data_IF_099893869552
#
_entry.id   IF_099893869552
#
_cell.length_a   1.000
_cell.length_b   1.000
_cell.length_c   1.000
_cell.angle_alpha   90.00
_cell.angle_beta   90.00
_cell.angle_gamma   90.00
#
_symmetry.space_group_name_H-M   'P 1'
#
loop_
_entity.id
_entity.type
_entity.pdbx_description
1 polymer ?
#
# COMPACT_ATOMS: atom_id res chain seq x y z
N UNK A 1 17.56 31.49 -37.40
CA UNK A 1 16.67 30.02 -37.57
C UNK A 1 17.31 28.79 -37.10
N UNK A 2 17.86 28.69 -35.95
CA UNK A 2 18.37 27.66 -35.59
C UNK A 2 17.33 26.56 -34.63
N UNK A 3 17.02 25.41 -35.48
CA UNK A 3 16.19 24.32 -35.37
C UNK A 3 17.09 23.56 -34.67
N UNK A 4 16.38 23.41 -33.50
CA UNK A 4 15.96 22.93 -32.08
C UNK A 4 15.31 21.94 -32.36
N UNK A 5 16.30 20.41 -32.74
CA UNK A 5 15.75 18.75 -32.82
C UNK A 5 15.04 18.44 -31.60
N UNK A 6 14.22 18.57 -30.84
CA UNK A 6 13.97 18.23 -29.88
C UNK A 6 14.06 16.84 -30.19
N UNK A 7 14.95 16.29 -29.09
CA UNK A 7 15.06 14.78 -28.97
C UNK A 7 13.78 14.24 -28.45
N UNK A 8 12.95 13.15 -29.24
CA UNK A 8 12.19 12.70 -29.04
C UNK A 8 12.08 11.79 -27.92
N UNK A 9 11.76 11.91 -26.82
CA UNK A 9 11.62 11.32 -25.28
C UNK A 9 10.94 9.91 -25.77
N UNK A 10 11.77 9.13 -26.19
CA UNK A 10 11.75 7.48 -26.51
C UNK A 10 11.09 6.96 -24.79
N UNK A 11 11.07 7.32 -23.81
CA UNK A 11 11.03 6.76 -22.72
C UNK A 11 12.15 5.47 -22.57
N UNK A 12 13.11 5.60 -23.30
CA UNK A 12 14.49 4.38 -22.91
C UNK A 12 15.28 5.41 -22.04
N UNK A 13 15.62 5.33 -21.31
CA UNK A 13 16.30 5.31 -20.08
C UNK A 13 17.86 4.88 -20.68
N UNK A 14 18.66 5.39 -21.50
CA UNK A 14 20.25 4.81 -21.14
C UNK A 14 20.81 4.37 -20.03
N UNK A 15 21.49 3.30 -19.77
CA UNK A 15 22.26 2.70 -18.76
C UNK A 15 23.01 3.42 -18.41
N UNK A 16 23.40 3.94 -16.57
CA UNK A 16 25.05 4.67 -17.29
C UNK A 16 25.97 3.72 -17.07
N UNK A 17 26.92 4.24 -17.42
CA UNK A 17 28.18 3.93 -17.76
C UNK A 17 29.30 4.27 -16.69
N UNK A 18 30.19 3.51 -16.55
CA UNK A 18 31.48 3.65 -15.54
C UNK A 18 32.83 2.75 -16.38
N UNK A 19 33.64 2.61 -15.25
CA UNK A 19 34.98 2.69 -15.70
C UNK A 19 35.90 2.94 -14.73
N UNK A 20 37.48 1.78 -15.17
CA UNK A 20 38.20 1.93 -14.31
C UNK A 20 39.44 1.68 -14.98
N UNK A 21 40.56 1.52 -14.83
CA UNK A 21 42.05 1.18 -15.18
C UNK A 21 42.79 1.02 -14.39
N UNK A 22 43.29 -0.32 -14.67
CA UNK A 22 44.70 -0.82 -13.76
C UNK A 22 45.67 -0.98 -14.76
N UNK A 23 46.63 -0.81 -14.35
CA UNK A 23 47.90 -0.36 -14.93
C UNK A 23 48.52 -2.27 -14.79
N UNK A 24 49.59 -2.57 -15.91
CA UNK A 24 49.84 -3.95 -15.95
C UNK A 24 51.13 -3.95 -17.08
N UNK A 25 51.65 -4.96 -17.08
CA UNK A 25 52.61 -5.42 -17.75
C UNK A 25 52.47 -6.42 -18.94
N UNK A 26 52.54 -6.68 -20.52
CA UNK A 26 52.06 -7.85 -20.86
C UNK A 26 53.30 -9.16 -20.88
N UNK A 27 53.55 -9.88 -20.58
CA UNK A 27 54.40 -10.89 -20.81
C UNK A 27 54.42 -12.11 -21.70
N UNK A 28 53.65 -12.04 -22.14
CA UNK A 28 53.09 -13.08 -23.59
C UNK A 28 52.71 -12.03 -24.48
N UNK A 29 51.93 -12.90 -25.42
CA UNK A 29 51.08 -12.09 -26.71
C UNK A 29 49.55 -12.01 -26.82
N UNK A 30 48.70 -11.19 -27.45
CA UNK A 30 47.14 -11.08 -27.36
C UNK A 30 47.10 -11.75 -28.12
N UNK A 31 47.59 -12.50 -28.84
CA UNK A 31 47.47 -14.04 -29.58
C UNK A 31 46.79 -15.22 -28.88
N UNK A 32 48.01 -15.21 -27.73
CA UNK A 32 48.11 -16.43 -26.45
C UNK A 32 47.35 -15.96 -25.40
N UNK A 33 47.15 -15.04 -25.21
CA UNK A 33 45.81 -14.57 -24.37
C UNK A 33 44.63 -14.51 -24.96
N UNK A 34 44.16 -14.44 -25.96
CA UNK A 34 43.18 -14.64 -26.68
C UNK A 34 42.57 -16.19 -27.02
N UNK A 35 43.12 -16.68 -27.21
CA UNK A 35 43.49 -18.24 -27.19
C UNK A 35 43.03 -18.95 -25.95
N UNK A 36 43.66 -18.44 -25.58
CA UNK A 36 43.27 -19.26 -23.73
C UNK A 36 42.47 -18.75 -23.64
N UNK A 37 41.61 -17.47 -23.71
CA UNK A 37 40.40 -16.55 -23.05
C UNK A 37 39.17 -17.38 -23.91
N UNK A 38 39.37 -17.82 -24.92
CA UNK A 38 38.47 -18.41 -25.86
C UNK A 38 37.62 -19.55 -25.39
N UNK A 39 38.45 -20.24 -24.28
CA UNK A 39 37.91 -21.13 -23.50
C UNK A 39 36.36 -20.83 -22.39
N UNK A 40 36.60 -19.60 -22.37
CA UNK A 40 35.47 -18.98 -21.56
C UNK A 40 34.54 -18.43 -22.83
N UNK A 41 33.16 -19.82 -22.87
CA UNK A 41 31.75 -19.23 -23.64
C UNK A 41 30.95 -17.73 -23.38
N UNK A 42 31.37 -17.27 -22.61
CA UNK A 42 30.47 -15.78 -21.99
C UNK A 42 31.55 -14.84 -22.65
N UNK A 43 32.63 -14.90 -23.31
CA UNK A 43 33.08 -13.42 -23.88
C UNK A 43 33.05 -13.43 -25.24
N UNK A 44 32.79 -12.63 -25.63
CA UNK A 44 33.27 -12.25 -27.51
C UNK A 44 34.79 -11.31 -27.24
N UNK A 45 35.30 -12.36 -28.09
CA UNK A 45 36.81 -11.61 -28.15
C UNK A 45 36.98 -11.48 -29.20
N UNK A 46 37.89 -10.37 -29.41
CA UNK A 46 38.21 -9.32 -30.01
C UNK A 46 39.78 -8.97 -30.01
N UNK A 47 40.86 -9.57 -31.50
CA UNK A 47 41.98 -9.50 -31.01
C UNK A 47 42.43 -8.39 -31.68
N UNK A 48 43.09 -7.67 -32.04
CA UNK A 48 43.57 -6.22 -32.51
C UNK A 48 45.02 -5.85 -32.22
N UNK A 49 45.80 -5.39 -33.05
CA UNK A 49 47.49 -5.23 -33.12
C UNK A 49 48.14 -4.97 -31.63
N UNK A 50 47.11 -3.64 -31.35
CA UNK A 50 47.47 -3.83 -29.97
C UNK A 50 47.02 -3.53 -28.62
N UNK A 51 45.72 -4.98 -28.79
CA UNK A 51 44.80 -4.74 -27.30
C UNK A 51 43.83 -6.70 -27.73
N UNK A 52 43.62 -6.97 -26.66
CA UNK A 52 42.59 -7.47 -26.95
C UNK A 52 41.65 -7.79 -26.04
N UNK A 53 40.73 -7.59 -26.31
CA UNK A 53 39.48 -6.85 -26.24
C UNK A 53 38.19 -8.13 -25.86
N UNK A 54 37.32 -7.90 -24.60
CA UNK A 54 36.69 -8.92 -24.38
C UNK A 54 35.61 -8.82 -24.01
N UNK A 55 34.08 -8.57 -24.46
CA UNK A 55 32.63 -8.46 -24.40
C UNK A 55 31.69 -8.83 -23.78
N UNK A 56 31.15 -8.76 -22.99
CA UNK A 56 30.10 -9.91 -22.25
C UNK A 56 28.73 -8.40 -22.65
N UNK A 57 27.81 -9.47 -22.99
CA UNK A 57 26.47 -8.61 -23.31
C UNK A 57 25.52 -9.31 -22.92
N UNK A 58 24.90 -8.90 -21.19
CA UNK A 58 23.76 -9.93 -20.70
C UNK A 58 22.63 -9.50 -21.26
N UNK A 59 22.29 -8.14 -21.72
CA UNK A 59 21.02 -7.79 -22.17
C UNK A 59 21.00 -6.89 -23.36
N UNK A 60 19.81 -6.81 -23.80
CA UNK A 60 19.79 -6.06 -25.33
C UNK A 60 18.40 -5.13 -24.93
N UNK A 61 18.11 -3.72 -25.65
CA UNK A 61 17.07 -3.01 -25.27
C UNK A 61 16.28 -3.88 -26.31
N UNK A 62 14.55 -3.18 -26.47
CA UNK A 62 13.81 -3.16 -27.64
C UNK A 62 13.94 -3.25 -28.32
N UNK A 63 15.15 -2.54 -29.25
CA UNK A 63 15.95 -2.18 -30.66
C UNK A 63 16.92 -3.17 -30.74
N UNK A 64 17.66 -4.35 -29.73
CA UNK A 64 18.37 -4.91 -29.93
C UNK A 64 20.20 -4.61 -29.70
N UNK A 65 19.88 -3.33 -28.94
CA UNK A 65 21.42 -2.88 -28.96
C UNK A 65 22.02 -3.49 -27.39
N UNK A 66 23.63 -3.58 -27.44
CA UNK A 66 23.43 -3.83 -25.95
C UNK A 66 23.30 -2.40 -24.66
N UNK A 67 22.36 -3.40 -23.63
CA UNK A 67 22.21 -1.97 -23.02
C UNK A 67 22.98 -2.49 -21.31
N UNK A 68 22.81 -3.64 -20.89
CA UNK A 68 23.85 -4.36 -19.92
C UNK A 68 25.06 -5.21 -20.51
N UNK A 69 26.32 -4.58 -20.09
CA UNK A 69 27.26 -5.14 -21.02
C UNK A 69 28.08 -4.75 -20.16
N UNK A 70 29.90 -5.62 -20.42
CA UNK A 70 31.04 -5.09 -19.32
C UNK A 70 31.89 -5.40 -20.92
N UNK A 71 33.31 -4.43 -20.71
CA UNK A 71 34.47 -4.75 -21.31
C UNK A 71 35.35 -4.51 -20.76
N UNK A 72 36.52 -5.92 -21.07
CA UNK A 72 37.55 -5.92 -20.70
C UNK A 72 38.55 -5.72 -21.98
N UNK A 73 39.40 -4.60 -21.65
CA UNK A 73 40.49 -4.26 -22.65
C UNK A 73 41.53 -4.06 -22.35
N UNK A 74 42.56 -5.26 -22.69
CA UNK A 74 43.53 -5.67 -22.29
C UNK A 74 44.80 -4.92 -23.50
N UNK A 75 45.69 -3.42 -23.18
CA UNK A 75 46.66 -3.34 -23.63
C UNK A 75 48.02 -3.86 -23.12
N UNK A 76 48.86 -3.17 -23.98
CA UNK A 76 50.48 -3.56 -23.21
C UNK A 76 51.01 -3.25 -22.06
N UNK A 77 50.40 -2.14 -21.67
CA UNK A 77 50.65 -1.70 -19.96
C UNK A 77 49.26 -1.47 -19.58
N UNK A 78 48.06 -1.54 -19.70
CA UNK A 78 47.30 -1.66 -18.40
C UNK A 78 45.94 -2.35 -18.93
N UNK A 79 45.08 -2.11 -18.27
CA UNK A 79 43.65 -2.97 -18.69
C UNK A 79 42.75 -1.76 -18.31
N UNK A 80 41.84 -1.77 -19.29
CA UNK A 80 40.83 -0.59 -19.05
C UNK A 80 39.41 -1.49 -18.78
N UNK A 81 38.72 -1.38 -18.03
CA UNK A 81 37.20 -2.19 -17.58
C UNK A 81 36.19 -1.11 -17.62
N UNK A 82 35.15 -1.38 -18.71
CA UNK A 82 34.09 -0.51 -18.86
C UNK A 82 32.99 -1.35 -18.39
N UNK A 83 31.94 -0.74 -18.24
CA UNK A 83 30.42 -1.31 -17.49
C UNK A 83 29.41 -0.56 -17.55
N UNK A 84 28.30 -0.87 -18.35
CA UNK A 84 26.64 -0.66 -17.44
C UNK A 84 25.95 -0.83 -16.13
N UNK A 85 25.79 0.04 -15.79
CA UNK A 85 24.80 0.04 -14.37
C UNK A 85 23.45 -0.07 -14.60
N UNK A 86 22.63 -0.78 -14.10
CA UNK A 86 21.39 -1.29 -14.36
C UNK A 86 20.47 -0.29 -13.38
N UNK A 87 19.47 0.01 -13.70
CA UNK A 87 18.42 0.87 -13.25
C UNK A 87 18.22 0.10 -11.61
N UNK A 88 18.00 -0.81 -11.49
CA UNK A 88 17.59 -1.47 -10.47
C UNK A 88 18.69 -2.38 -9.71
N UNK A 89 20.05 -2.07 -10.36
CA UNK A 89 21.01 -2.20 -9.53
C UNK A 89 21.70 -1.12 -8.53
N UNK A 90 22.24 -1.34 -7.66
CA UNK A 90 23.68 -0.74 -6.82
C UNK A 90 25.24 -0.74 -7.65
N UNK A 91 25.14 0.17 -8.04
CA UNK A 91 26.55 0.84 -8.43
C UNK A 91 27.87 -0.20 -7.82
N UNK A 92 27.31 -0.21 -6.77
CA UNK A 92 29.00 -1.08 -5.68
C UNK A 92 28.88 -2.10 -5.96
N UNK A 93 27.40 -3.06 -5.71
CA UNK A 93 26.87 -4.50 -5.99
C UNK A 93 27.76 -4.83 -7.50
N UNK A 94 27.18 -3.99 -8.77
CA UNK A 94 27.56 -3.95 -10.09
C UNK A 94 29.63 -4.06 -10.19
N UNK A 95 30.05 -3.27 -9.58
CA UNK A 95 31.35 -2.73 -9.56
C UNK A 95 32.04 -4.17 -8.70
N UNK A 96 31.28 -4.71 -7.94
CA UNK A 96 31.99 -5.91 -7.49
C UNK A 96 32.04 -7.16 -8.07
N UNK A 97 30.89 -7.52 -8.87
CA UNK A 97 30.20 -8.34 -10.00
C UNK A 97 31.64 -8.13 -11.16
N UNK A 98 31.69 -7.06 -11.59
CA UNK A 98 32.56 -6.63 -12.69
C UNK A 98 33.95 -7.12 -12.02
N UNK A 99 34.48 -6.66 -10.98
CA UNK A 99 35.72 -6.97 -10.27
C UNK A 99 35.92 -8.96 -10.38
N UNK A 100 34.90 -9.25 -9.73
CA UNK A 100 34.67 -10.99 -9.52
C UNK A 100 35.17 -11.21 -10.90
N UNK A 101 34.60 -10.77 -12.02
CA UNK A 101 34.56 -11.26 -13.23
C UNK A 101 36.31 -10.92 -13.82
N UNK A 102 36.64 -9.94 -13.74
CA UNK A 102 38.21 -9.36 -13.84
C UNK A 102 39.43 -10.46 -13.09
N UNK A 103 39.10 -10.58 -11.98
CA UNK A 103 39.60 -11.52 -11.26
C UNK A 103 39.89 -12.97 -11.79
N UNK A 104 38.46 -13.48 -12.59
CA UNK A 104 38.80 -15.31 -13.33
C UNK A 104 38.86 -14.67 -14.46
N UNK A 105 38.70 -13.93 -15.08
CA UNK A 105 39.36 -13.67 -16.18
C UNK A 105 41.29 -13.41 -15.95
N UNK A 106 41.65 -12.73 -15.04
CA UNK A 106 43.08 -12.51 -14.62
C UNK A 106 43.65 -14.01 -14.21
N UNK A 107 43.26 -14.62 -13.43
CA UNK A 107 43.29 -15.78 -13.06
C UNK A 107 43.96 -16.81 -14.12
N UNK A 108 43.60 -16.95 -15.21
CA UNK A 108 43.83 -17.94 -16.67
C UNK A 108 44.87 -17.36 -17.26
N UNK A 109 45.11 -16.13 -17.27
CA UNK A 109 46.40 -15.78 -18.06
C UNK A 109 46.97 -14.80 -16.99
N UNK A 110 47.79 -15.28 -15.92
CA UNK A 110 48.23 -14.87 -15.01
C UNK A 110 50.00 -14.77 -15.69
N UNK A 111 50.30 -15.98 -15.88
CA UNK A 111 51.88 -16.15 -16.71
C UNK A 111 51.69 -15.27 -18.36
N UNK A 112 50.76 -14.68 -18.71
CA UNK A 112 50.58 -14.22 -20.17
C UNK A 112 50.37 -12.28 -19.55
N UNK A 113 49.68 -12.17 -18.93
CA UNK A 113 49.68 -10.62 -18.05
C UNK A 113 49.50 -10.34 -16.79
N UNK A 114 50.36 -9.52 -16.73
CA UNK A 114 50.98 -9.25 -14.96
C UNK A 114 50.21 -7.35 -14.90
N UNK A 115 48.76 -7.69 -14.14
CA UNK A 115 48.53 -6.83 -13.67
C UNK A 115 49.53 -6.04 -12.42
N UNK A 116 49.55 -4.56 -12.18
CA UNK A 116 49.91 -4.16 -11.22
C UNK A 116 49.18 -4.74 -9.65
N UNK A 117 49.60 -6.12 -8.56
CA UNK A 117 49.61 -6.59 -7.75
C UNK A 117 48.57 -5.28 -7.17
N UNK A 118 49.61 -4.40 -6.46
CA UNK A 118 49.19 -3.26 -5.18
C UNK A 118 47.99 -2.87 -5.66
N UNK A 119 47.74 -1.89 -6.91
CA UNK A 119 46.54 -1.44 -7.29
C UNK A 119 45.45 -2.35 -7.29
N UNK A 120 45.59 -3.53 -8.01
CA UNK A 120 44.58 -4.57 -7.52
C UNK A 120 43.95 -4.64 -6.79
N UNK A 121 44.72 -4.99 -5.48
CA UNK A 121 44.42 -5.53 -4.14
C UNK A 121 43.71 -3.94 -3.44
N UNK A 122 44.08 -3.09 -3.85
CA UNK A 122 43.70 -1.46 -3.26
C UNK A 122 42.71 -1.81 -3.74
N UNK A 123 42.15 -1.74 -4.85
CA UNK A 123 40.91 -1.65 -5.82
C UNK A 123 39.86 -2.62 -5.46
N UNK A 124 40.36 -3.78 -5.16
CA UNK A 124 39.28 -5.07 -4.64
C UNK A 124 39.12 -4.64 -3.07
N UNK A 125 40.21 -4.37 -2.48
CA UNK A 125 39.67 -4.00 -0.85
C UNK A 125 38.67 -3.13 -0.59
N UNK A 126 39.48 -1.98 -1.64
CA UNK A 126 38.05 -0.80 -1.94
C UNK A 126 36.62 -0.91 -1.84
N UNK A 127 36.86 -1.86 -3.01
CA UNK A 127 35.06 -2.23 -3.33
C UNK A 127 34.29 -3.71 -2.61
N UNK A 128 35.32 -3.98 -1.69
CA UNK A 128 34.67 -5.13 -0.67
C UNK A 128 34.25 -3.82 0.64
N UNK A 129 34.72 -2.85 0.98
CA UNK A 129 34.73 -2.34 1.86
C UNK A 129 33.83 -1.11 1.75
N UNK A 130 33.12 -1.08 0.01
CA UNK A 130 31.81 0.23 -0.26
C UNK A 130 31.01 -0.97 -0.32
N UNK A 131 30.52 -2.04 -0.63
CA UNK A 131 29.59 -3.28 -0.43
C UNK A 131 29.57 -3.17 0.91
N UNK A 132 30.68 -3.99 2.23
CA UNK A 132 30.09 -4.33 3.56
C UNK A 132 29.12 -3.07 4.17
N UNK A 133 29.75 -1.75 3.94
CA UNK A 133 29.32 -0.45 4.30
C UNK A 133 27.49 -0.40 3.68
N UNK A 134 27.71 -0.03 2.56
CA UNK A 134 26.26 -0.30 1.54
C UNK A 134 24.93 -1.62 2.45
N UNK A 135 25.72 -2.38 2.44
CA UNK A 135 24.56 -4.02 3.39
C UNK A 135 24.49 -3.24 4.86
N UNK A 136 25.48 -3.09 5.68
CA UNK A 136 25.16 -2.44 6.79
C UNK A 136 24.29 -1.22 7.22
N UNK A 137 24.50 -0.58 5.60
CA UNK A 137 23.30 0.44 6.28
C UNK A 137 21.83 0.19 5.55
N UNK A 138 22.15 -0.81 4.81
CA UNK A 138 20.64 -1.42 4.37
C UNK A 138 19.83 -2.34 5.12
N UNK A 139 20.59 -3.09 6.33
CA UNK A 139 20.23 -3.48 7.10
C UNK A 139 20.02 -2.59 8.19
N UNK A 140 20.42 -1.58 8.47
CA UNK A 140 19.44 -0.32 10.28
C UNK A 140 18.19 0.39 9.26
N UNK A 141 18.57 0.63 7.77
CA UNK A 141 17.22 1.21 7.83
C UNK A 141 15.88 0.08 7.14
N UNK A 142 16.36 -1.59 7.11
CA UNK A 142 15.44 -2.48 7.15
C UNK A 142 14.99 -2.50 8.33
N UNK A 143 15.61 -2.66 9.13
CA UNK A 143 15.38 -2.93 10.95
C UNK A 143 14.35 -1.15 11.32
N UNK A 144 14.98 -0.28 11.08
CA UNK A 144 13.83 0.80 11.35
C UNK A 144 12.73 0.89 10.87
N UNK A 145 12.48 -0.06 9.52
CA UNK A 145 11.53 0.11 8.71
C UNK A 145 10.30 -0.80 9.11
N UNK A 146 10.99 -2.04 9.70
CA UNK A 146 10.42 -3.01 10.31
C UNK A 146 9.65 -2.72 11.67
N UNK A 147 10.88 -2.15 12.66
CA UNK A 147 9.85 -1.81 13.95
C UNK A 147 9.11 -0.51 14.11
N UNK A 148 8.92 0.03 12.36
CA UNK A 148 7.77 1.26 12.13
C UNK A 148 6.90 0.60 11.81
N UNK A 149 7.09 -0.54 11.51
CA UNK A 149 5.79 -1.22 10.45
C UNK A 149 5.02 -1.63 11.62
N UNK A 150 5.94 -2.80 12.30
CA UNK A 150 5.47 -3.26 13.57
C UNK A 150 4.56 -2.61 14.92
N UNK A 151 5.16 -1.40 15.09
CA UNK A 151 4.42 -0.70 15.96
C UNK A 151 3.23 -0.02 14.96
N UNK A 152 3.24 0.50 13.82
CA UNK A 152 1.66 0.88 12.97
C UNK A 152 0.72 -0.35 12.99
N UNK A 153 1.04 -1.58 13.06
CA UNK A 153 0.27 -2.82 13.37
C UNK A 153 -0.17 -3.27 14.66
N UNK A 154 0.56 -2.80 15.45
CA UNK A 154 0.37 -2.77 16.90
C UNK A 154 -1.13 -1.26 17.30
N UNK A 155 -0.70 -0.10 16.70
CA UNK A 155 -1.73 0.30 17.05
C UNK A 155 -2.90 0.42 16.31
N UNK A 156 -3.27 -0.03 15.14
CA UNK A 156 -4.36 -0.42 13.87
C UNK A 156 -4.66 -1.30 14.90
N UNK A 157 -3.71 -2.48 15.12
CA UNK A 157 -4.74 -3.38 15.71
C UNK A 157 -5.56 -3.38 17.16
N UNK A 158 -5.17 -2.30 17.79
CA UNK A 158 -5.52 -1.65 19.20
C UNK A 158 -7.13 -0.66 18.68
N UNK A 159 -7.02 0.00 17.85
CA UNK A 159 -8.20 0.74 16.84
C UNK A 159 -8.86 -0.05 16.56
N UNK A 160 -8.37 -1.28 15.97
CA UNK A 160 -9.33 -2.09 15.53
C UNK A 160 -10.26 -3.09 16.61
N UNK A 161 -9.59 -3.34 17.63
CA UNK A 161 -10.43 -3.77 18.67
C UNK A 161 -11.43 -2.51 19.56
N UNK A 162 -11.20 -1.86 19.80
CA UNK A 162 -11.70 -0.18 19.99
C UNK A 162 -12.82 0.30 19.07
N UNK A 163 -12.66 0.37 17.88
CA UNK A 163 -13.76 0.67 16.88
C UNK A 163 -14.89 -1.15 17.28
N UNK A 164 -14.48 -2.06 16.70
CA UNK A 164 -15.22 -3.37 17.10
C UNK A 164 -16.26 -3.24 18.41
N UNK A 165 -15.88 -2.71 19.79
CA UNK A 165 -15.72 -2.71 20.74
C UNK A 165 -17.64 -1.56 21.16
N UNK A 166 -16.99 -0.58 20.44
CA UNK A 166 -17.53 0.86 19.94
C UNK A 166 -18.86 0.51 19.10
N UNK A 167 -18.61 -0.46 18.02
CA UNK A 167 -19.44 -0.67 17.00
C UNK A 167 -20.46 -1.56 17.85
N UNK A 168 -20.01 -3.10 18.80
CA UNK A 168 -21.19 -3.44 19.27
C UNK A 168 -21.81 -2.82 20.80
N UNK A 169 -21.61 -2.06 21.10
CA UNK A 169 -22.29 -0.97 22.33
C UNK A 169 -22.87 -0.10 21.71
N UNK A 170 -23.10 0.41 20.67
CA UNK A 170 -23.68 1.25 19.24
C UNK A 170 -25.10 0.68 18.79
N UNK A 171 -24.70 -0.34 18.59
CA UNK A 171 -25.52 -1.38 18.13
C UNK A 171 -26.63 -2.00 19.39
N UNK A 172 -26.10 -2.11 20.42
CA UNK A 172 -26.67 -2.81 21.70
C UNK A 172 -27.91 -1.39 22.25
N UNK A 173 -27.02 0.10 22.12
CA UNK A 173 -28.12 1.24 22.33
C UNK A 173 -29.08 1.28 21.49
N UNK A 174 -28.78 1.09 20.05
CA UNK A 174 -29.63 1.68 18.73
C UNK A 174 -30.88 0.55 19.23
N UNK A 175 -30.27 -0.65 19.10
CA UNK A 175 -31.76 -1.99 19.39
C UNK A 175 -31.95 -1.29 20.30
N UNK A 176 -31.89 -0.74 21.89
CA UNK A 176 -32.88 -0.39 22.86
C UNK A 176 -33.59 0.19 22.67
N UNK A 177 -32.90 1.50 22.30
CA UNK A 177 -33.67 2.99 22.07
C UNK A 177 -34.94 2.60 21.18
N UNK A 178 -34.83 1.80 19.62
CA UNK A 178 -35.67 1.15 19.11
C UNK A 178 -36.61 0.79 19.35
N UNK A 179 -36.28 0.03 20.49
CA UNK A 179 -37.69 -0.76 21.60
C UNK A 179 -38.41 0.11 22.23
N UNK A 180 -38.01 0.93 23.22
CA UNK A 180 -38.26 1.90 23.56
C UNK A 180 -38.97 2.82 22.75
N UNK A 181 -38.98 3.42 21.41
CA UNK A 181 -39.71 4.20 20.67
C UNK A 181 -40.95 3.30 20.03
N UNK A 182 -40.37 2.34 19.95
CA UNK A 182 -41.58 1.16 19.46
C UNK A 182 -42.92 0.93 20.75
N UNK A 183 -42.19 1.00 21.80
CA UNK A 183 -43.79 0.86 23.26
C UNK A 183 -43.71 2.36 23.39
N UNK A 184 -43.58 3.51 23.02
CA UNK A 184 -43.80 4.81 23.32
C UNK A 184 -44.59 5.15 22.33
N UNK A 185 -44.31 4.83 20.85
CA UNK A 185 -45.51 4.45 19.60
C UNK A 185 -46.88 4.19 19.71
N UNK A 186 -46.58 2.96 20.28
CA UNK A 186 -47.71 1.84 21.24
C UNK A 186 -48.52 2.64 22.04
N UNK A 187 -47.95 3.09 22.90
CA UNK A 187 -48.61 4.22 24.17
C UNK A 187 -49.27 5.42 23.48
N UNK A 188 -49.08 6.30 22.57
CA UNK A 188 -49.18 6.93 21.74
C UNK A 188 -50.39 6.96 20.97
N UNK A 189 -50.76 5.98 20.42
CA UNK A 189 -51.25 5.19 19.35
C UNK A 189 -52.56 4.83 19.68
N UNK A 190 -52.45 4.51 21.52
CA UNK A 190 -53.45 3.85 22.44
C UNK A 190 -54.28 5.05 23.05
N UNK A 191 -53.39 6.39 22.77
CA UNK A 191 -53.91 7.44 24.00
C UNK A 191 -54.98 8.63 22.66
N UNK A 192 -53.96 8.42 21.11
CA UNK A 192 -54.46 9.29 20.11
C UNK A 192 -55.71 9.54 19.52
N UNK A 193 -56.07 8.05 19.57
CA UNK A 193 -57.39 7.80 18.94
C UNK A 193 -58.48 8.49 18.54
N UNK A 194 -58.86 9.24 19.74
CA UNK A 194 -59.53 10.31 19.51
C UNK A 194 -58.95 11.55 20.34
N UNK A 195 -58.76 12.91 20.48
CA UNK A 195 -58.33 13.94 21.64
C UNK A 195 -59.46 14.15 22.70
N UNK A 196 -58.82 14.41 23.29
CA UNK A 196 -59.76 14.54 24.83
C UNK A 196 -60.90 15.46 24.15
N UNK A 197 -61.10 16.07 23.76
CA UNK A 197 -61.91 17.64 22.87
C UNK A 197 -62.94 17.06 22.04
N UNK A 198 -61.78 16.39 21.02
CA UNK A 198 -63.09 15.76 19.92
C UNK A 198 -64.13 14.40 20.70
N UNK A 199 -63.29 13.78 21.56
CA UNK A 199 -64.33 12.96 22.39
C UNK A 199 -65.56 13.56 23.48
N UNK A 200 -65.08 14.94 23.53
CA UNK A 200 -66.30 15.41 24.62
C UNK A 200 -67.64 15.66 23.77
N UNK A 201 -67.29 16.37 22.37
CA UNK A 201 -68.13 16.54 21.29
C UNK A 201 -68.91 15.58 20.96
N UNK A 202 -68.03 14.44 20.71
CA UNK A 202 -68.88 13.09 20.26
C UNK A 202 -69.58 12.62 21.66
N UNK A 203 -69.23 12.54 22.33
CA UNK A 203 -70.31 12.21 24.17
C UNK A 203 -71.34 13.00 23.98
N UNK A 204 -71.31 15.04 23.56
CA UNK A 204 -72.46 15.62 24.00
C UNK A 204 -73.14 15.42 22.80
N UNK A 205 -72.66 15.01 21.48
CA UNK A 205 -73.95 14.95 19.96
C UNK A 205 -74.74 13.32 20.50
N UNK A 206 -73.55 12.38 21.43
CA UNK A 206 -74.43 11.33 21.71
C UNK A 206 -75.34 11.73 23.02
N UNK A 207 -75.03 12.63 23.83
CA UNK A 207 -76.41 12.58 24.96
C UNK A 207 -77.22 13.66 24.11
N UNK A 208 -77.14 14.11 23.22
CA UNK A 208 -78.20 14.84 22.45
C UNK A 208 -79.38 13.78 22.03
N UNK A 209 -78.40 12.87 21.29
CA UNK A 209 -78.96 12.02 20.37
C UNK A 209 -80.05 11.00 21.38
N UNK A 210 -79.56 10.31 22.44
CA UNK A 210 -79.98 9.93 23.28
C UNK A 210 -80.79 9.95 24.54
N UNK A 211 -81.73 11.03 24.35
CA UNK A 211 -82.05 11.34 25.59
C UNK A 211 -81.29 12.20 26.86
N UNK A 212 -80.13 12.43 26.63
CA UNK A 212 -79.40 12.34 27.78
C UNK A 212 -78.93 11.31 28.82
N UNK A 213 -78.61 10.54 28.57
CA UNK A 213 -78.69 9.10 29.07
C UNK A 213 -77.38 8.38 27.72
N UNK A 214 -76.37 7.87 28.66
CA UNK A 214 -75.08 7.01 28.10
C UNK A 214 -74.58 6.02 28.10
N UNK A 215 -74.51 4.73 27.77
CA UNK A 215 -74.24 3.67 28.11
C UNK A 215 -73.23 3.16 27.40
N UNK A 216 -71.62 3.48 28.43
CA UNK A 216 -70.66 3.28 28.34
C UNK A 216 -70.18 2.56 27.09
N UNK A 217 -70.58 1.08 27.47
CA UNK A 217 -70.34 -0.19 26.88
C UNK A 217 -70.74 -0.13 25.53
N UNK A 218 -72.64 0.48 25.09
CA UNK A 218 -72.58 0.92 23.85
C UNK A 218 -71.78 1.95 22.86
N UNK A 219 -71.70 3.09 23.03
CA UNK A 219 -70.31 4.46 23.02
C UNK A 219 -68.99 3.73 22.99
N UNK A 220 -68.60 2.30 23.93
CA UNK A 220 -66.74 2.24 23.47
C UNK A 220 -67.10 1.11 22.34
N UNK A 221 -68.18 0.52 22.47
CA UNK A 221 -68.20 -0.50 20.93
C UNK A 221 -68.71 0.65 19.65
N UNK A 222 -69.53 0.93 19.63
CA UNK A 222 -69.64 2.70 18.20
C UNK A 222 -68.65 3.24 17.78
N UNK A 223 -67.45 3.84 18.94
CA UNK A 223 -66.61 4.71 18.50
C UNK A 223 -65.41 3.79 19.00
N UNK A 224 -65.26 2.16 18.86
CA UNK A 224 -64.33 1.67 18.84
C UNK A 224 -62.74 2.57 19.96
N UNK A 225 -63.53 2.89 21.23
CA UNK A 225 -63.16 3.19 21.68
C UNK A 225 -62.53 1.92 22.92
N UNK A 226 -61.45 2.01 24.17
CA UNK A 226 -61.54 1.89 25.09
C UNK A 226 -62.70 1.80 26.73
N UNK A 227 -63.28 1.07 27.31
CA UNK A 227 -64.32 1.06 28.48
C UNK A 227 -63.54 2.33 29.59
N UNK A 228 -62.45 2.45 29.46
CA UNK A 228 -61.68 3.15 30.74
C UNK A 228 -60.97 4.29 30.24
N UNK A 229 -60.97 4.68 28.80
CA UNK A 229 -61.26 5.99 28.33
C UNK A 229 -61.84 7.00 28.59
N UNK A 230 -63.21 6.49 28.11
CA UNK A 230 -64.57 6.78 28.13
C UNK A 230 -65.04 7.00 29.50
N UNK A 231 -64.63 6.24 30.63
CA UNK A 231 -64.37 6.54 32.07
C UNK A 231 -63.98 7.49 32.20
N UNK A 232 -62.26 7.55 32.08
CA UNK A 232 -61.91 9.08 32.64
C UNK A 232 -62.25 9.93 31.51
N UNK A 233 -62.66 10.26 30.59
CA UNK A 233 -63.39 11.23 30.08
C UNK A 233 -64.31 11.88 30.70
N UNK A 234 -65.50 10.45 31.06
CA UNK A 234 -66.27 11.21 31.45
C UNK A 234 -66.41 11.86 32.99
N UNK A 235 -65.41 11.22 33.77
CA UNK A 235 -64.87 12.04 35.30
C UNK A 235 -64.23 13.32 35.05
N UNK A 236 -63.79 13.59 34.15
CA UNK A 236 -62.96 14.74 33.41
C UNK A 236 -64.48 16.06 33.13
N UNK A 237 -65.07 15.62 32.09
CA UNK A 237 -66.13 16.37 32.19
C UNK A 237 -67.38 16.36 33.15
N UNK A 238 -67.49 15.91 34.12
CA UNK A 238 -68.14 15.58 35.33
C UNK A 238 -67.51 16.82 36.17
N UNK A 239 -66.13 16.78 36.17
CA UNK A 239 -65.02 17.85 37.02
C UNK A 239 -65.22 18.97 36.64
N UNK A 240 -65.03 19.51 34.85
CA UNK A 240 -65.08 20.29 34.46
C UNK A 240 -66.46 20.94 34.22
N UNK A 241 -67.80 20.23 34.89
CA UNK A 241 -69.30 21.05 34.79
C UNK A 241 -70.09 20.82 33.57
N UNK A 242 -69.11 19.87 32.59
CA UNK A 242 -69.98 19.53 31.27
C UNK A 242 -71.23 18.77 31.55
N UNK A 243 -70.85 17.82 32.37
CA UNK A 243 -72.29 16.37 32.59
C UNK A 243 -72.20 16.24 34.23
N UNK A 244 -73.44 16.33 34.50
CA UNK A 244 -73.72 15.90 36.32
C UNK A 244 -74.70 14.67 36.27
N UNK A 245 -73.76 13.65 36.71
CA UNK A 245 -74.10 12.21 37.12
C UNK A 245 -75.65 12.59 38.02
N UNK A 246 -76.84 11.98 37.33
CA UNK A 246 -77.72 11.50 38.13
C UNK A 246 -77.94 10.32 38.73
N UNK A 247 -77.40 9.76 39.61
CA UNK A 247 -77.91 8.57 40.28
C UNK A 247 -79.60 8.09 39.88
#
# INVERSE_FOLDING_TARGET
>A
MSSGAMAEDTGIVEPKAAGFIIKGRLAGSFSAIASRLSTLQMFSIKVNPDSVVMLTVESRDMQKNPFLFFIFTFKADEIEVRYTIPLDSSEKMRKLYIIKNLLSVLSLIADLYQPDQSALYQLTDSIIDDVLNSLSQSYSSLFNSYDSLFNEYRELKRLNIELSNSNKSLTAQATQLASENNELKARLDALEKYSDEALMVMVEDWLEAHSNTIDISEFARTYKLTIPRIEQLLNKMVTLGYVELKG
#
